data_IF_636887505990
#
_entry.id   IF_636887505990
#
_cell.length_a   1.000
_cell.length_b   1.000
_cell.length_c   1.000
_cell.angle_alpha   90.00
_cell.angle_beta   90.00
_cell.angle_gamma   90.00
#
_symmetry.space_group_name_H-M   'P 1'
#
loop_
_entity.id
_entity.type
_entity.pdbx_description
1 polymer ?
#
# COMPACT_ATOMS: atom_id res chain seq x y z
N UNK A 1 6.30 10.86 -6.07
CA UNK A 1 5.37 9.99 -6.34
C UNK A 1 5.87 8.29 -7.23
N UNK A 2 6.07 7.32 -7.05
CA UNK A 2 6.31 6.30 -7.25
C UNK A 2 4.96 5.48 -8.06
N UNK A 3 4.35 5.41 -9.00
CA UNK A 3 3.26 4.10 -9.56
C UNK A 3 4.01 2.49 -9.57
N UNK A 4 3.78 2.08 -9.08
CA UNK A 4 3.78 0.67 -9.45
C UNK A 4 2.37 0.35 -10.15
N UNK A 5 2.92 0.25 -11.04
CA UNK A 5 1.95 -0.06 -12.09
C UNK A 5 2.24 -2.02 -12.41
N UNK A 6 2.01 -2.93 -11.98
CA UNK A 6 1.96 -4.08 -12.48
C UNK A 6 1.35 -3.98 -13.47
N UNK A 7 1.81 -4.13 -14.98
CA UNK A 7 1.73 -4.17 -16.22
C UNK A 7 1.54 -5.99 -16.82
N UNK A 8 0.55 -6.58 -16.08
CA UNK A 8 0.11 -7.80 -16.74
C UNK A 8 -0.10 -7.84 -18.30
N UNK A 9 0.00 -8.55 -18.84
CA UNK A 9 -0.31 -8.85 -20.37
C UNK A 9 -1.84 -9.24 -20.96
N UNK A 10 -2.63 -8.30 -21.98
CA UNK A 10 -3.06 -9.04 -22.33
C UNK A 10 -4.73 -8.35 -21.77
N UNK A 11 -5.59 -7.13 -22.05
CA UNK A 11 -7.05 -7.24 -22.09
C UNK A 11 -7.57 -7.42 -20.51
N UNK A 12 -6.79 -7.47 -19.45
CA UNK A 12 -7.00 -7.35 -18.39
C UNK A 12 -6.32 -5.84 -17.77
N UNK A 13 -7.50 -4.99 -17.22
CA UNK A 13 -7.40 -3.52 -16.94
C UNK A 13 -6.31 -3.71 -14.97
N UNK A 14 -5.57 -2.88 -15.07
CA UNK A 14 -5.06 -2.45 -13.62
C UNK A 14 -6.44 -3.02 -12.75
N UNK A 15 -5.49 -3.70 -11.69
CA UNK A 15 -6.61 -4.71 -10.33
C UNK A 15 -5.89 -4.06 -9.07
N UNK A 16 -5.28 -3.24 -9.08
CA UNK A 16 -4.63 -2.92 -7.98
C UNK A 16 -3.58 -1.36 -8.28
N UNK A 17 -3.67 -0.45 -7.54
CA UNK A 17 -2.68 0.55 -7.53
C UNK A 17 -2.31 1.02 -6.04
N UNK A 18 -1.33 1.06 -5.84
CA UNK A 18 -0.56 1.88 -4.48
C UNK A 18 -0.04 2.72 -5.19
N UNK A 19 0.41 3.67 -4.21
CA UNK A 19 1.20 5.04 -4.12
C UNK A 19 1.59 5.66 -3.11
N UNK A 20 2.73 5.46 -2.91
CA UNK A 20 4.09 6.00 -1.62
C UNK A 20 4.20 7.54 -2.26
N UNK A 21 4.19 8.31 -1.53
CA UNK A 21 6.02 9.65 -1.29
C UNK A 21 6.87 8.91 -1.49
N UNK A 22 7.78 9.95 -1.75
CA UNK A 22 9.48 10.04 -1.96
C UNK A 22 9.65 10.36 -0.59
N UNK A 23 10.78 9.46 -0.10
CA UNK A 23 11.12 9.47 1.49
C UNK A 23 12.67 9.56 1.57
N UNK A 24 13.38 10.74 0.91
CA UNK A 24 14.70 11.16 1.02
C UNK A 24 14.89 12.53 1.10
N UNK A 25 16.41 12.53 1.76
CA UNK A 25 16.42 14.30 1.72
C UNK A 25 16.02 14.96 -0.09
N UNK A 26 15.53 15.87 -0.05
CA UNK A 26 15.36 16.47 -1.19
C UNK A 26 14.00 15.90 -1.89
N UNK A 27 13.16 15.21 -1.19
CA UNK A 27 11.65 14.72 -1.51
C UNK A 27 11.24 15.79 -2.48
N UNK A 28 10.74 15.40 -3.25
CA UNK A 28 9.11 16.06 -4.05
C UNK A 28 8.04 16.09 -3.20
N UNK A 29 7.20 16.86 -2.87
CA UNK A 29 6.08 16.89 -1.87
C UNK A 29 5.01 15.80 -2.16
N UNK A 30 4.55 15.07 -1.45
CA UNK A 30 2.84 14.31 -1.81
C UNK A 30 2.29 15.36 -1.47
N UNK A 31 0.97 15.44 -2.05
CA UNK A 31 -0.29 16.20 -2.22
C UNK A 31 -0.90 15.09 -1.84
N UNK A 32 -2.00 15.42 -0.48
CA UNK A 32 -3.18 14.44 -0.73
C UNK A 32 -4.31 14.33 -2.00
N UNK A 33 -4.61 15.83 -2.47
CA UNK A 33 -5.41 16.14 -3.04
C UNK A 33 -5.24 15.51 -4.59
N UNK A 34 -3.98 15.06 -5.12
CA UNK A 34 -3.64 14.35 -5.72
C UNK A 34 -3.99 12.27 -5.52
N UNK A 35 -3.53 12.30 -4.15
CA UNK A 35 -4.15 11.04 -2.96
C UNK A 35 -5.18 10.89 -3.83
N UNK A 36 -6.79 11.59 -3.13
CA UNK A 36 -7.78 11.72 -3.20
C UNK A 36 -8.27 11.75 -4.47
N UNK A 37 -7.65 12.11 -5.27
CA UNK A 37 -8.02 12.15 -6.97
C UNK A 37 -7.61 10.56 -7.84
N UNK A 38 -6.70 9.97 -7.35
CA UNK A 38 -6.25 8.94 -7.27
C UNK A 38 -7.49 7.74 -7.40
N UNK A 39 -7.69 7.62 -5.69
CA UNK A 39 -8.50 7.46 -5.09
C UNK A 39 -10.05 6.93 -5.59
N UNK A 40 -10.12 8.44 -6.03
CA UNK A 40 -11.25 8.26 -6.67
C UNK A 40 -11.37 7.68 -7.74
N UNK A 41 -10.06 7.72 -8.68
CA UNK A 41 -10.23 6.74 -10.03
C UNK A 41 -10.61 5.47 -9.90
N UNK A 42 -9.44 4.97 -8.96
CA UNK A 42 -9.95 3.82 -8.54
C UNK A 42 -10.97 3.07 -7.94
N UNK A 43 -11.56 3.91 -7.53
CA UNK A 43 -13.07 3.38 -6.42
C UNK A 43 -14.19 3.43 -7.74
N UNK A 44 -13.90 4.27 -9.00
CA UNK A 44 -14.72 4.50 -10.47
C UNK A 44 -14.77 3.11 -11.07
N UNK A 45 -13.46 2.74 -10.94
CA UNK A 45 -13.30 1.24 -11.89
C UNK A 45 -13.08 0.22 -11.00
N UNK A 46 -13.32 0.19 -9.72
CA UNK A 46 -13.55 -0.81 -9.05
C UNK A 46 -11.84 -1.58 -9.06
N UNK A 47 -11.26 -0.58 -8.72
CA UNK A 47 -9.67 -1.11 -8.54
C UNK A 47 -9.08 -0.38 -6.95
N UNK A 48 -8.45 -1.82 -6.65
CA UNK A 48 -8.33 -1.82 -5.07
C UNK A 48 -6.97 -0.27 -5.09
N UNK A 49 -7.08 0.26 -4.13
CA UNK A 49 -6.19 1.65 -4.00
C UNK A 49 -5.91 1.17 -2.66
N UNK A 50 -4.26 1.47 -2.74
CA UNK A 50 -3.21 1.46 -1.14
C UNK A 50 -2.51 2.85 -1.40
N UNK A 51 -2.66 3.26 -0.29
CA UNK A 51 -2.18 4.82 -0.12
C UNK A 51 -1.26 4.46 1.26
N UNK A 52 0.17 3.87 1.04
CA UNK A 52 1.50 3.14 1.90
C UNK A 52 1.73 4.09 2.76
N UNK A 53 2.66 5.49 1.97
CA UNK A 53 3.06 6.14 3.16
C UNK A 53 3.13 7.66 2.14
N UNK A 54 3.09 8.75 3.28
CA UNK A 54 2.81 10.17 2.90
C UNK A 54 4.13 10.71 1.85
N UNK A 55 5.56 10.21 2.55
CA UNK A 55 6.71 10.39 2.12
C UNK A 55 7.06 11.58 3.06
N UNK A 56 8.31 11.82 2.64
CA UNK A 56 9.26 13.48 3.90
C UNK A 56 8.46 14.41 3.79
N UNK A 57 7.92 14.88 2.53
CA UNK A 57 6.89 16.13 2.08
C UNK A 57 5.59 15.95 2.13
N UNK A 58 4.80 15.91 3.19
CA UNK A 58 3.43 16.15 2.49
C UNK A 58 2.49 17.16 2.83
N UNK A 59 1.82 17.71 1.43
CA UNK A 59 0.82 18.37 1.73
C UNK A 59 -0.41 18.04 1.84
N UNK A 60 -1.03 18.56 2.51
CA UNK A 60 -2.86 18.59 3.09
C UNK A 60 -3.25 19.51 3.27
N UNK A 61 -4.44 20.71 3.10
CA UNK A 61 -5.32 21.69 3.12
C UNK A 61 -4.20 22.88 2.96
N UNK A 62 -3.40 23.08 2.00
CA UNK A 62 -3.13 23.85 2.12
C UNK A 62 -1.52 23.70 2.82
N UNK A 63 -1.41 23.23 4.02
CA UNK A 63 -0.08 23.09 4.64
C UNK A 63 0.80 22.23 4.27
N UNK A 64 2.02 22.25 4.72
CA UNK A 64 3.12 21.53 4.66
C UNK A 64 3.86 20.67 5.70
N UNK A 65 3.60 19.03 5.77
CA UNK A 65 4.41 18.84 6.92
C UNK A 65 5.29 17.68 6.18
N UNK A 66 6.53 18.15 7.22
CA UNK A 66 7.83 17.11 7.19
C UNK A 66 7.98 16.02 8.09
N UNK A 67 7.64 14.49 7.33
CA UNK A 67 7.83 13.62 8.23
C UNK A 67 8.56 12.82 7.53
N UNK A 68 9.78 12.87 8.91
CA UNK A 68 11.09 12.15 7.98
C UNK A 68 11.09 10.64 8.79
N UNK A 69 10.31 10.42 9.72
CA UNK A 69 10.32 9.21 10.15
C UNK A 69 9.36 8.18 9.46
N UNK A 70 9.72 6.82 8.70
CA UNK A 70 8.83 6.12 7.88
C UNK A 70 7.58 5.48 8.27
N UNK A 71 7.50 4.93 9.85
CA UNK A 71 6.45 4.56 10.59
C UNK A 71 5.21 5.82 10.68
N UNK A 72 6.02 7.02 11.01
CA UNK A 72 5.12 8.24 11.14
C UNK A 72 4.25 8.20 9.82
N UNK A 73 5.14 8.50 8.28
CA UNK A 73 4.45 8.33 7.13
C UNK A 73 3.12 7.59 7.12
N UNK A 74 3.67 6.35 7.71
CA UNK A 74 3.17 4.82 6.87
C UNK A 74 1.68 4.98 8.01
N UNK A 75 1.79 5.39 9.18
CA UNK A 75 0.54 5.64 9.84
C UNK A 75 -0.17 7.12 9.77
N UNK A 76 0.40 7.86 9.13
CA UNK A 76 -0.76 9.01 8.43
C UNK A 76 -1.31 8.73 7.57
N UNK A 77 -0.56 8.23 6.45
CA UNK A 77 -1.35 7.30 5.33
C UNK A 77 -2.37 6.31 5.57
N UNK A 78 -2.15 5.71 6.40
CA UNK A 78 -3.17 4.93 6.95
C UNK A 78 -4.41 5.54 7.52
N UNK A 79 -4.27 6.66 8.58
CA UNK A 79 -5.16 7.75 9.14
C UNK A 79 -5.87 8.21 8.15
N UNK A 80 -5.87 8.32 6.81
CA UNK A 80 -6.23 9.07 5.97
C UNK A 80 -7.43 8.24 5.88
N UNK A 81 -7.79 6.84 5.64
CA UNK A 81 -8.93 6.25 4.95
C UNK A 81 -8.57 6.76 3.58
N UNK A 82 -8.15 6.60 3.10
CA UNK A 82 -8.27 6.62 1.38
C UNK A 82 -8.60 5.45 0.88
N UNK A 83 -7.50 4.34 1.10
CA UNK A 83 -7.26 2.97 1.14
C UNK A 83 -8.60 2.18 0.65
N UNK A 84 -8.58 0.98 0.17
CA UNK A 84 -9.69 0.85 -0.31
C UNK A 84 -9.49 -0.49 -1.36
N UNK A 85 -9.89 -1.68 -0.72
CA UNK A 85 -10.23 -2.96 -1.35
C UNK A 85 -11.42 -2.82 -2.69
N UNK A 86 -10.78 -3.12 -4.19
CA UNK A 86 -11.79 -2.96 -4.91
C UNK A 86 -11.89 -4.64 -5.25
N UNK A 87 -12.72 -4.99 -6.54
CA UNK A 87 -12.69 -6.31 -7.08
C UNK A 87 -12.02 -7.33 -6.77
N UNK A 88 -12.09 -8.62 -6.20
CA UNK A 88 -11.69 -9.63 -5.72
C UNK A 88 -10.44 -10.35 -7.38
N UNK A 89 -9.13 -10.74 -6.98
CA UNK A 89 -7.96 -11.09 -7.74
C UNK A 89 -8.00 -12.41 -7.76
N UNK A 90 -8.54 -12.99 -9.17
CA UNK A 90 -8.65 -14.50 -9.13
C UNK A 90 -7.49 -14.45 -9.94
N UNK A 91 -6.27 -15.52 -8.94
CA UNK A 91 -5.28 -15.73 -9.53
C UNK A 91 -5.13 -17.05 -9.65
N UNK A 92 -4.34 -17.24 -11.38
CA UNK A 92 -3.84 -18.45 -12.25
C UNK A 92 -2.69 -18.64 -12.16
N UNK A 93 -1.62 -19.46 -10.94
CA UNK A 93 -0.90 -19.42 -11.00
C UNK A 93 -0.33 -20.66 -11.32
N UNK A 94 0.84 -20.84 -11.86
CA UNK A 94 1.40 -21.80 -11.99
C UNK A 94 3.18 -22.65 -11.70
N UNK A 95 3.37 -23.55 -11.76
CA UNK A 95 4.91 -23.55 -11.43
C UNK A 95 5.94 -24.07 -12.12
N UNK A 96 7.38 -23.84 -11.49
CA UNK A 96 7.85 -23.90 -13.61
C UNK A 96 8.65 -24.75 -14.47
N UNK A 97 7.23 -25.33 -14.31
CA UNK A 97 6.99 -26.87 -15.18
C UNK A 97 5.65 -26.50 -16.12
N UNK A 98 5.02 -25.42 -15.58
CA UNK A 98 3.52 -24.94 -16.23
C UNK A 98 2.54 -25.47 -16.20
N UNK A 99 2.03 -26.20 -14.60
CA UNK A 99 1.15 -26.89 -14.07
C UNK A 99 0.47 -26.15 -13.41
N UNK A 100 -0.65 -25.78 -13.56
CA UNK A 100 -1.65 -25.34 -12.60
C UNK A 100 -1.51 -25.43 -10.96
N UNK A 101 -1.18 -24.26 -10.12
CA UNK A 101 -0.65 -24.67 -8.51
C UNK A 101 -2.34 -24.41 -8.40
N UNK A 102 -3.02 -25.50 -7.07
CA UNK A 102 -4.01 -25.47 -6.71
C UNK A 102 -4.34 -24.43 -5.49
N UNK A 103 -5.47 -23.39 -5.61
CA UNK A 103 -5.81 -22.47 -4.62
C UNK A 103 -5.94 -22.53 -3.67
N UNK A 104 -5.77 -23.66 -2.85
CA UNK A 104 -5.61 -24.37 -1.56
C UNK A 104 -4.07 -24.21 -1.14
N UNK A 105 -2.87 -24.41 -2.29
CA UNK A 105 -1.73 -24.23 -2.25
C UNK A 105 -0.92 -22.57 -1.89
N UNK A 106 -1.94 -22.02 -2.51
CA UNK A 106 -1.68 -20.37 -2.82
C UNK A 106 -1.27 -19.77 -1.00
N UNK A 107 -0.12 -19.56 -0.78
CA UNK A 107 0.51 -18.48 0.49
C UNK A 107 -0.19 -17.54 0.68
N UNK A 108 -0.89 -17.79 1.85
CA UNK A 108 -1.93 -16.16 2.23
C UNK A 108 -0.99 -15.65 3.08
N UNK A 109 -0.47 -14.46 3.28
CA UNK A 109 -0.09 -13.83 3.62
C UNK A 109 -1.24 -13.66 4.70
N UNK A 110 -1.07 -13.71 6.42
CA UNK A 110 -1.39 -13.51 7.81
C UNK A 110 -1.24 -12.08 8.12
N UNK A 111 -2.22 -11.15 8.04
CA UNK A 111 -2.06 -9.57 8.45
C UNK A 111 -2.68 -9.31 9.93
N UNK A 112 -1.90 -9.44 10.71
CA UNK A 112 -2.06 -8.93 12.00
C UNK A 112 -2.22 -7.21 12.81
N UNK A 113 -3.36 -6.79 13.10
CA UNK A 113 -3.38 -5.20 13.14
C UNK A 113 -2.47 -4.59 14.25
N UNK A 114 -2.23 -5.78 15.32
CA UNK A 114 -1.16 -5.07 16.60
C UNK A 114 -0.04 -6.48 16.68
N UNK A 115 1.25 -6.03 17.17
CA UNK A 115 1.79 -6.75 17.63
C UNK A 115 1.36 -7.30 18.81
N UNK A 116 1.41 -8.75 18.81
CA UNK A 116 1.35 -10.11 20.00
C UNK A 116 2.51 -9.65 20.98
N UNK A 117 3.32 -9.39 21.11
CA UNK A 117 4.37 -9.44 21.82
C UNK A 117 3.90 -7.78 22.85
N UNK A 118 3.78 -6.57 21.81
CA UNK A 118 4.17 -5.63 22.96
C UNK A 118 2.54 -4.54 22.61
N UNK A 119 1.91 -5.26 21.83
CA UNK A 119 0.55 -4.62 21.61
C UNK A 119 0.18 -3.60 20.39
N UNK A 120 1.44 -3.00 20.25
CA UNK A 120 1.80 -1.94 19.21
C UNK A 120 1.34 -1.89 17.68
N UNK A 121 0.49 -0.90 17.25
CA UNK A 121 0.33 -1.56 15.83
C UNK A 121 1.08 -1.87 14.69
N UNK A 122 0.67 -2.77 14.01
CA UNK A 122 1.56 -2.84 13.09
C UNK A 122 1.67 -2.47 11.84
N UNK A 123 2.59 -2.14 11.40
CA UNK A 123 2.63 -1.46 9.53
C UNK A 123 3.48 -2.83 9.06
N UNK A 124 2.93 -2.83 7.43
CA UNK A 124 2.91 -3.89 7.49
C UNK A 124 3.42 -5.39 7.84
N UNK A 125 2.42 -5.49 8.58
CA UNK A 125 3.02 -7.06 9.77
C UNK A 125 4.14 -7.28 10.37
N UNK A 126 4.19 -5.74 10.14
CA UNK A 126 6.16 -5.54 11.13
C UNK A 126 6.03 -4.62 12.19
N UNK A 127 6.98 -5.22 12.97
CA UNK A 127 7.13 -4.46 14.23
C UNK A 127 8.39 -4.27 14.89
N UNK A 128 8.72 -2.56 14.30
CA UNK A 128 10.15 -2.05 14.82
C UNK A 128 9.89 -1.58 16.49
N UNK A 129 9.18 -1.59 17.29
CA UNK A 129 9.16 -0.94 18.54
C UNK A 129 9.71 -2.22 19.32
N UNK A 130 9.21 -3.32 19.37
CA UNK A 130 9.83 -4.24 20.62
C UNK A 130 10.99 -5.36 19.67
N UNK A 131 11.73 -5.11 18.95
CA UNK A 131 12.71 -5.71 18.27
C UNK A 131 12.38 -7.23 18.39
N UNK A 132 11.42 -8.06 18.72
CA UNK A 132 11.05 -9.36 18.72
C UNK A 132 9.91 -9.87 17.70
N UNK A 133 9.64 -9.06 17.22
CA UNK A 133 8.85 -9.35 15.73
C UNK A 133 9.91 -9.13 14.36
N UNK A 134 10.41 -10.33 13.93
CA UNK A 134 11.18 -10.11 12.64
C UNK A 134 10.22 -10.83 11.70
#
# INVERSE_FOLDING_TARGET
>A
MRYGSGAGASGMGCKTAGLGGENYEGARSCDFDWVRLLAAQCRAHDVTFAFTETGTVFVKDGKTYRLRDHRLQSEQAYKSGVSRAGRSIEWHLHDPLGLPIPAEEFYRPHFRERCETCGQRLICNGCSDCGRCA
#
